data_IF_604785838160
#
_entry.id   IF_604785838160
#
_cell.length_a   1.000
_cell.length_b   1.000
_cell.length_c   1.000
_cell.angle_alpha   90.00
_cell.angle_beta   90.00
_cell.angle_gamma   90.00
#
_symmetry.space_group_name_H-M   'P 1'
#
loop_
_entity.id
_entity.type
_entity.pdbx_description
1 polymer ?
#
# COMPACT_ATOMS: atom_id res chain seq x y z
N UNK A 1 -14.79 -3.77 6.71
CA UNK A 1 -15.76 -3.48 5.92
C UNK A 1 -16.00 -4.58 4.66
N UNK A 2 -17.00 -4.25 4.01
CA UNK A 2 -17.56 -5.21 3.26
C UNK A 2 -17.17 -4.43 1.92
N UNK A 3 -15.80 -5.15 1.41
CA UNK A 3 -14.93 -4.68 -0.09
C UNK A 3 -14.98 -5.79 -1.48
N UNK A 4 -16.62 -6.18 -1.35
CA UNK A 4 -17.26 -7.04 -2.58
C UNK A 4 -16.74 -8.34 -2.61
N UNK A 5 -16.68 -8.69 -3.64
CA UNK A 5 -16.10 -10.05 -4.24
C UNK A 5 -14.94 -10.21 -4.39
N UNK A 6 -14.35 -11.39 -3.49
CA UNK A 6 -12.87 -11.13 -3.37
C UNK A 6 -12.31 -12.50 -4.20
N UNK A 7 -10.98 -12.28 -4.80
CA UNK A 7 -10.03 -13.64 -4.99
C UNK A 7 -8.94 -13.84 -4.02
N UNK A 8 -7.84 -14.22 -4.97
CA UNK A 8 -6.72 -15.11 -4.06
C UNK A 8 -6.30 -13.49 -3.53
N UNK A 9 -5.92 -13.89 -2.16
CA UNK A 9 -5.73 -13.25 -1.16
C UNK A 9 -5.92 -11.82 -0.44
N UNK A 10 -7.51 -12.17 -1.06
CA UNK A 10 -8.46 -11.11 -0.93
C UNK A 10 -8.27 -10.15 -0.86
N UNK A 11 -8.17 -9.98 -2.57
CA UNK A 11 -8.16 -9.10 -3.10
C UNK A 11 -9.46 -8.45 -4.13
N UNK A 12 -10.11 -7.62 -3.94
CA UNK A 12 -10.86 -7.16 -4.57
C UNK A 12 -10.99 -7.60 -5.90
N UNK A 13 -12.31 -8.09 -6.40
CA UNK A 13 -12.47 -8.47 -8.16
C UNK A 13 -12.84 -7.13 -8.75
N UNK A 14 -13.61 -6.25 -8.27
CA UNK A 14 -13.64 -4.74 -8.95
C UNK A 14 -14.18 -4.01 -8.25
N UNK A 15 -14.17 -2.85 -8.37
CA UNK A 15 -14.57 -1.47 -7.62
C UNK A 15 -15.98 -1.32 -7.52
N UNK A 16 -16.84 -2.29 -7.53
CA UNK A 16 -18.28 -2.18 -6.97
C UNK A 16 -18.34 -1.37 -5.44
N UNK A 17 -17.65 -1.44 -4.54
CA UNK A 17 -17.71 -1.07 -2.77
C UNK A 17 -16.37 -0.44 -2.84
N UNK A 18 -15.71 0.51 -3.53
CA UNK A 18 -14.88 1.52 -3.62
C UNK A 18 -15.11 2.58 -2.56
N UNK A 19 -16.37 2.82 -2.24
CA UNK A 19 -16.61 3.59 -1.02
C UNK A 19 -15.99 2.99 0.44
N UNK A 20 -16.38 2.11 0.30
CA UNK A 20 -15.85 0.84 1.50
C UNK A 20 -14.67 0.47 1.24
N UNK A 21 -13.48 0.59 0.54
CA UNK A 21 -12.26 0.52 0.87
C UNK A 21 -11.25 1.37 1.72
N UNK A 22 -12.11 2.61 2.00
CA UNK A 22 -11.38 3.51 2.98
C UNK A 22 -11.88 2.87 4.41
N UNK A 23 -13.26 2.32 4.60
CA UNK A 23 -13.38 1.95 5.84
C UNK A 23 -12.42 0.79 6.20
N UNK A 24 -12.11 0.28 5.12
CA UNK A 24 -11.18 -1.12 5.65
C UNK A 24 -10.16 -0.87 5.98
N UNK A 25 -9.27 0.22 6.17
CA UNK A 25 -8.40 0.86 6.65
C UNK A 25 -8.56 1.80 7.66
N UNK A 26 -9.95 2.40 8.22
CA UNK A 26 -10.19 3.40 9.07
C UNK A 26 -10.92 2.90 9.96
N UNK A 27 -11.33 1.46 9.64
CA UNK A 27 -12.95 0.82 10.62
C UNK A 27 -11.98 0.78 11.89
N UNK A 28 -10.90 0.21 12.02
CA UNK A 28 -10.15 -0.40 13.25
C UNK A 28 -9.85 0.88 14.15
N UNK A 29 -9.59 2.30 13.30
CA UNK A 29 -9.17 3.46 14.35
C UNK A 29 -10.55 4.25 15.10
N UNK A 30 -11.48 3.69 14.25
CA UNK A 30 -12.77 4.47 14.51
C UNK A 30 -13.74 3.24 15.39
N UNK A 31 -13.28 2.26 15.56
CA UNK A 31 -13.81 1.10 16.34
C UNK A 31 -13.81 1.84 18.20
N UNK A 32 -15.27 1.25 18.61
CA UNK A 32 -15.56 1.93 19.84
C UNK A 32 -14.58 1.14 20.92
N UNK A 33 -13.44 1.98 21.55
CA UNK A 33 -12.64 1.44 22.78
C UNK A 33 -11.29 0.91 22.18
N UNK A 34 -11.04 1.56 20.70
CA UNK A 34 -9.82 1.94 20.39
C UNK A 34 -9.07 2.40 21.15
N UNK A 35 -8.07 1.68 21.30
CA UNK A 35 -6.85 2.61 22.06
C UNK A 35 -5.69 2.48 21.13
N UNK A 36 -4.90 3.34 21.02
CA UNK A 36 -3.65 3.44 19.91
C UNK A 36 -2.86 2.97 20.24
N UNK A 37 -2.14 1.99 19.03
CA UNK A 37 -0.63 0.69 19.35
C UNK A 37 0.24 1.72 19.27
N UNK A 38 1.54 1.27 19.74
CA UNK A 38 2.83 2.16 19.90
C UNK A 38 3.28 1.44 18.54
N UNK A 39 2.95 0.12 18.18
CA UNK A 39 3.69 -0.40 16.61
C UNK A 39 1.99 -0.93 15.76
N UNK A 40 2.36 -0.55 15.03
CA UNK A 40 1.22 -1.23 14.02
C UNK A 40 1.84 -1.84 12.97
N UNK A 41 1.24 -3.15 12.75
CA UNK A 41 2.22 -4.03 11.44
C UNK A 41 1.49 -3.72 10.41
N UNK A 42 1.52 -3.22 8.94
CA UNK A 42 0.79 -3.25 8.21
C UNK A 42 1.22 -4.30 7.05
N UNK A 43 0.15 -5.67 6.84
CA UNK A 43 0.88 -6.85 6.22
C UNK A 43 -0.63 -7.42 5.39
N UNK A 44 -1.93 -6.39 5.51
CA UNK A 44 -2.97 -7.01 4.79
C UNK A 44 -3.08 -6.06 3.35
N UNK A 45 -4.46 -6.24 3.06
CA UNK A 45 -4.56 -5.71 2.37
C UNK A 45 -4.52 -3.56 1.93
N UNK A 46 -4.73 -3.06 1.41
CA UNK A 46 -4.86 -1.82 0.89
C UNK A 46 -3.37 -0.91 2.00
N UNK A 47 -2.57 -1.49 1.60
CA UNK A 47 -1.23 -1.37 2.73
C UNK A 47 -0.74 0.31 2.55
N UNK A 48 -1.12 1.20 1.66
CA UNK A 48 -0.64 2.08 1.32
C UNK A 48 -2.19 3.36 2.11
N UNK A 49 -2.98 2.48 1.86
CA UNK A 49 -4.25 3.28 2.65
C UNK A 49 -4.33 3.07 4.06
N UNK A 50 -3.82 1.89 4.55
CA UNK A 50 -3.43 1.51 5.95
C UNK A 50 -2.47 2.25 6.83
N UNK A 51 -1.63 2.89 6.03
CA UNK A 51 -0.13 3.48 6.49
C UNK A 51 -0.97 5.20 6.24
N UNK A 52 -1.66 5.65 5.47
CA UNK A 52 -2.15 6.98 5.43
C UNK A 52 -3.31 7.07 6.46
N UNK A 53 -4.08 5.97 6.89
CA UNK A 53 -4.95 6.29 7.79
C UNK A 53 -4.11 6.14 9.49
N UNK A 54 -3.24 5.54 9.28
CA UNK A 54 -2.00 5.56 10.84
C UNK A 54 -1.50 6.76 11.23
N UNK A 55 -0.67 7.61 9.83
CA UNK A 55 -0.86 8.52 9.67
C UNK A 55 -1.54 10.06 10.06
N UNK A 56 -2.94 9.92 9.43
CA UNK A 56 -3.54 10.60 10.05
C UNK A 56 -4.59 10.77 11.13
N UNK A 57 -4.68 9.63 12.07
CA UNK A 57 -5.06 9.17 13.46
C UNK A 57 -4.33 9.03 14.01
N UNK A 58 -2.87 8.85 14.07
CA UNK A 58 -1.95 8.33 15.20
C UNK A 58 -2.07 10.32 16.05
N UNK A 59 -2.15 9.90 17.51
CA UNK A 59 -2.10 11.33 18.33
C UNK A 59 -1.17 11.19 19.08
N UNK A 60 -0.19 10.18 19.22
CA UNK A 60 1.10 9.76 19.87
C UNK A 60 1.94 9.38 18.88
N UNK A 61 3.18 9.41 19.10
CA UNK A 61 4.26 8.82 18.47
C UNK A 61 3.73 7.33 18.09
N UNK A 62 4.34 6.68 16.89
CA UNK A 62 4.02 5.29 16.67
C UNK A 62 4.48 4.49 15.33
N UNK A 63 5.46 3.57 15.53
CA UNK A 63 6.44 2.90 15.04
C UNK A 63 5.80 1.70 13.98
N UNK A 64 5.05 2.24 12.55
CA UNK A 64 4.80 1.39 11.32
C UNK A 64 5.71 0.73 10.61
N UNK A 65 5.71 -0.27 10.81
CA UNK A 65 6.26 -1.69 10.29
C UNK A 65 5.27 -1.73 8.64
N UNK A 66 6.10 -1.44 8.04
CA UNK A 66 5.07 -1.86 6.36
C UNK A 66 5.55 -3.06 5.73
N UNK A 67 5.12 -4.60 5.65
CA UNK A 67 5.64 -5.70 5.33
C UNK A 67 5.61 -5.44 3.14
N UNK A 68 6.83 -6.44 2.52
CA UNK A 68 6.40 -6.06 0.93
C UNK A 68 6.94 -5.01 0.65
N UNK A 69 7.32 -3.71 1.35
CA UNK A 69 7.54 -2.25 0.79
C UNK A 69 8.68 -2.28 -0.45
N UNK A 70 9.95 -2.98 -0.75
CA UNK A 70 11.16 -3.09 -1.32
C UNK A 70 10.35 -3.51 -2.93
N UNK A 71 9.67 -4.19 -3.10
CA UNK A 71 9.63 -4.89 -4.35
C UNK A 71 7.90 -4.03 -4.96
N UNK A 72 7.44 -3.52 -4.35
CA UNK A 72 6.22 -3.04 -4.22
C UNK A 72 5.69 -1.04 -4.53
N UNK A 73 6.63 -1.27 -5.66
CA UNK A 73 6.83 0.13 -6.23
C UNK A 73 5.20 1.11 -5.94
N UNK A 74 4.26 0.60 -6.04
CA UNK A 74 2.91 0.94 -6.03
C UNK A 74 2.77 1.85 -4.17
N UNK A 75 3.78 1.17 -3.63
CA UNK A 75 3.53 1.57 -1.97
C UNK A 75 4.20 2.82 -1.64
N UNK A 76 5.25 2.89 -2.54
CA UNK A 76 5.72 4.52 -2.39
C UNK A 76 5.36 5.83 -2.72
N UNK A 77 4.29 5.64 -3.08
CA UNK A 77 3.22 7.07 -3.09
C UNK A 77 3.40 7.30 -1.67
N UNK A 78 3.11 6.56 -0.50
CA UNK A 78 3.48 7.52 0.66
C UNK A 78 4.38 8.00 0.91
N UNK A 79 6.24 7.59 0.59
CA UNK A 79 7.17 8.51 0.71
C UNK A 79 6.64 10.06 0.14
N UNK A 80 5.76 10.65 -0.45
CA UNK A 80 5.69 11.77 -0.99
C UNK A 80 5.60 12.28 0.86
N UNK A 81 4.85 11.72 1.95
CA UNK A 81 4.94 12.32 3.54
C UNK A 81 6.26 12.42 4.19
N UNK A 82 7.03 10.89 4.07
CA UNK A 82 8.35 10.83 4.27
C UNK A 82 8.76 9.60 4.39
N UNK A 83 10.06 9.36 4.42
CA UNK A 83 11.02 8.35 3.87
C UNK A 83 10.90 7.40 4.73
N UNK A 84 10.86 5.87 4.73
CA UNK A 84 11.36 5.25 6.07
C UNK A 84 12.47 5.45 6.45
N UNK A 85 12.34 5.30 7.96
CA UNK A 85 13.87 5.46 8.67
C UNK A 85 14.77 4.46 8.81
N UNK A 86 14.36 3.17 8.51
CA UNK A 86 14.70 2.29 8.09
C UNK A 86 14.74 1.23 7.45
N UNK A 87 15.15 0.14 6.51
CA UNK A 87 14.95 -0.85 6.29
C UNK A 87 15.27 -2.70 7.20
N UNK A 88 14.12 -3.31 7.31
CA UNK A 88 14.78 -4.47 8.03
C UNK A 88 14.13 -5.81 6.92
N UNK A 89 15.41 -6.47 5.88
CA UNK A 89 14.79 -7.19 5.25
C UNK A 89 13.98 -6.60 4.03
N UNK A 90 12.75 -6.99 3.82
CA UNK A 90 12.27 -6.44 3.24
C UNK A 90 11.21 -5.67 3.29
N UNK A 91 10.96 -5.45 4.64
CA UNK A 91 10.15 -4.57 5.12
C UNK A 91 10.76 -2.88 5.95
N UNK A 92 9.40 -2.29 5.72
CA UNK A 92 10.02 -0.99 5.71
C UNK A 92 9.63 -0.31 7.35
N UNK A 93 10.50 0.56 7.87
CA UNK A 93 10.04 1.09 8.91
C UNK A 93 9.75 2.76 9.07
N UNK A 94 8.77 3.04 9.80
CA UNK A 94 8.55 4.49 9.52
C UNK A 94 8.34 5.00 11.23
N UNK A 95 8.95 5.76 11.62
CA UNK A 95 8.36 6.42 12.96
C UNK A 95 7.51 7.63 12.57
N UNK A 96 6.36 7.53 13.04
CA UNK A 96 4.78 8.68 12.64
C UNK A 96 4.93 9.01 14.04
N UNK A 97 4.79 10.69 13.36
CA UNK A 97 4.93 11.62 14.80
C UNK A 97 3.31 12.78 14.69
N UNK A 98 2.34 12.83 15.28
CA UNK A 98 1.40 14.02 15.16
C UNK A 98 1.69 15.13 14.10
N UNK A 99 2.76 15.33 14.59
CA UNK A 99 3.63 17.05 13.96
C UNK A 99 3.59 17.09 12.85
N UNK A 100 4.52 15.65 11.95
CA UNK A 100 4.59 15.70 10.64
C UNK A 100 3.32 15.91 10.13
N UNK A 101 2.23 15.76 10.10
CA UNK A 101 1.30 16.11 9.80
C UNK A 101 0.93 17.56 9.52
N UNK A 102 1.67 18.57 10.20
CA UNK A 102 1.50 19.77 10.40
C UNK A 102 3.00 20.54 9.18
N UNK A 103 3.58 19.96 8.77
CA UNK A 103 4.37 19.98 8.25
C UNK A 103 3.95 19.63 6.30
N UNK A 104 2.96 19.05 6.36
CA UNK A 104 2.61 18.61 5.09
C UNK A 104 1.25 19.53 4.44
N UNK A 105 0.96 20.05 3.41
CA UNK A 105 -0.10 20.73 2.74
C UNK A 105 -1.49 19.90 3.05
N UNK A 106 -2.62 20.27 2.92
CA UNK A 106 -3.42 19.65 2.72
C UNK A 106 -3.84 18.69 1.98
N UNK A 107 -3.78 19.78 0.75
CA UNK A 107 -3.89 18.92 -0.40
C UNK A 107 -2.96 17.59 -0.69
N UNK A 108 -1.96 17.19 -0.16
CA UNK A 108 -1.20 16.65 -0.61
C UNK A 108 -1.07 15.36 0.37
N UNK A 109 -1.67 15.73 1.51
CA UNK A 109 -2.53 14.43 2.18
C UNK A 109 -3.65 13.99 1.71
N UNK A 110 -4.42 14.78 1.30
CA UNK A 110 -5.70 14.50 0.38
C UNK A 110 -5.33 13.22 -0.96
N UNK A 111 -4.29 13.91 -1.88
CA UNK A 111 -4.20 13.31 -2.91
C UNK A 111 -3.16 12.20 -2.64
N UNK A 112 -2.52 12.00 -1.83
CA UNK A 112 -1.57 10.56 -1.34
C UNK A 112 -2.63 9.80 -1.01
N UNK A 113 -4.29 9.95 0.03
CA UNK A 113 -4.67 9.15 0.56
C UNK A 113 -5.49 8.45 -0.51
N UNK A 114 -6.15 9.64 -1.59
CA UNK A 114 -6.64 9.18 -2.89
C UNK A 114 -5.75 8.12 -3.34
N UNK A 115 -4.74 8.64 -4.00
CA UNK A 115 -3.96 7.36 -4.50
C UNK A 115 -3.34 6.38 -3.98
N UNK A 116 -3.46 6.15 -2.78
CA UNK A 116 -3.29 4.84 -2.28
C UNK A 116 -4.56 4.25 -1.98
N UNK A 117 -5.67 5.00 -1.45
CA UNK A 117 -6.87 3.72 -2.23
C UNK A 117 -6.90 3.64 -3.34
N UNK A 118 -6.54 4.37 -4.43
CA UNK A 118 -7.13 3.98 -6.09
C UNK A 118 -6.08 2.98 -6.76
N UNK A 119 -4.97 3.31 -5.95
CA UNK A 119 -3.84 2.31 -6.64
C UNK A 119 -3.93 1.14 -6.43
N UNK A 120 -4.82 0.70 -5.55
CA UNK A 120 -5.21 -1.15 -5.16
C UNK A 120 -5.45 -1.75 -7.08
N UNK A 121 -4.55 -2.89 -6.75
CA UNK A 121 -5.28 -3.54 -8.35
C UNK A 121 -6.45 -4.45 -7.72
N UNK A 122 -7.06 -4.17 -8.76
CA UNK A 122 -8.75 -4.81 -8.80
C UNK A 122 -8.49 -5.79 -9.88
N UNK A 123 -9.26 -7.01 -9.78
CA UNK A 123 -9.44 -7.96 -10.45
C UNK A 123 -8.34 -9.26 -10.19
N UNK A 124 -8.69 -10.12 -11.03
CA UNK A 124 -8.32 -11.47 -10.35
C UNK A 124 -6.49 -11.52 -11.00
N UNK A 125 -5.72 -11.83 -10.30
CA UNK A 125 -4.40 -12.32 -10.84
C UNK A 125 -3.76 -13.01 -12.03
N UNK A 126 -3.23 -12.13 -13.14
CA UNK A 126 -2.80 -13.39 -13.91
C UNK A 126 -2.53 -14.19 -13.63
N UNK A 127 -2.75 -15.55 -14.13
CA UNK A 127 -2.06 -16.55 -13.94
C UNK A 127 -0.43 -16.55 -14.32
N UNK A 128 0.02 -17.15 -13.19
CA UNK A 128 1.59 -16.76 -12.62
C UNK A 128 2.44 -17.40 -13.70
N UNK A 129 1.86 -18.44 -14.50
CA UNK A 129 2.24 -19.44 -15.78
C UNK A 129 2.59 -18.26 -17.08
N UNK A 130 1.53 -17.40 -17.60
CA UNK A 130 1.12 -16.32 -18.16
C UNK A 130 2.76 -15.45 -18.32
N UNK A 131 2.13 -14.46 -17.33
CA UNK A 131 3.73 -13.77 -16.61
C UNK A 131 5.08 -14.15 -17.22
N UNK A 132 5.30 -15.65 -16.38
CA UNK A 132 6.61 -15.87 -16.68
C UNK A 132 6.59 -15.99 -18.01
N UNK A 133 6.16 -16.46 -18.99
CA UNK A 133 5.79 -16.96 -20.08
C UNK A 133 6.57 -15.74 -21.02
N UNK A 134 5.66 -14.40 -20.82
CA UNK A 134 5.45 -13.15 -21.35
C UNK A 134 6.68 -12.79 -20.82
N UNK A 135 7.33 -12.82 -19.75
CA UNK A 135 8.93 -12.17 -19.41
C UNK A 135 9.62 -13.09 -20.18
N UNK A 136 9.99 -14.16 -20.63
CA UNK A 136 10.58 -15.09 -21.01
C UNK A 136 10.55 -14.84 -22.34
N UNK A 137 9.59 -14.52 -23.09
CA UNK A 137 9.44 -13.71 -24.40
C UNK A 137 10.02 -12.83 -24.70
N UNK A 138 9.74 -12.04 -24.33
CA UNK A 138 10.13 -10.46 -24.36
C UNK A 138 11.79 -10.32 -23.91
N UNK A 139 12.92 -11.05 -23.00
CA UNK A 139 13.69 -11.48 -22.98
C UNK A 139 14.32 -11.83 -24.07
N UNK A 140 13.90 -12.78 -24.83
CA UNK A 140 13.98 -13.46 -25.78
C UNK A 140 14.10 -12.39 -27.17
N UNK A 141 13.23 -12.39 -27.11
CA UNK A 141 13.19 -10.73 -28.36
C UNK A 141 14.42 -9.78 -27.69
N UNK A 142 14.54 -9.55 -27.09
CA UNK A 142 15.67 -8.16 -26.65
C UNK A 142 16.75 -8.85 -26.94
N UNK A 143 16.95 -9.50 -26.62
CA UNK A 143 18.48 -10.57 -26.58
C UNK A 143 18.40 -10.41 -28.62
N UNK A 144 17.66 -11.41 -29.41
CA UNK A 144 17.72 -11.17 -30.98
C UNK A 144 18.13 -9.54 -31.22
N UNK A 145 17.51 -8.54 -30.71
CA UNK A 145 18.04 -7.60 -31.31
C UNK A 145 19.56 -7.01 -31.24
N UNK A 146 19.77 -7.86 -30.35
CA UNK A 146 21.17 -7.42 -29.55
C UNK A 146 22.00 -8.23 -30.28
N UNK A 147 22.00 -9.74 -30.82
CA UNK A 147 23.03 -10.24 -31.18
C UNK A 147 23.34 -10.28 -32.69
N UNK A 148 22.48 -9.43 -33.66
CA UNK A 148 22.16 -8.82 -34.61
C UNK A 148 23.13 -7.77 -34.82
N UNK A 149 24.29 -7.58 -34.24
CA UNK A 149 25.19 -6.16 -34.24
C UNK A 149 26.52 -6.86 -34.42
#
# INVERSE_FOLDING_TARGET
>A
ADIGPVGAWARALDHQRLDNFIDYSRGVWESPGFQQPDVVLVDGRFRAACFMTAYLYAEGPVTLLFDDYIKRKEYHVIERLGKPTRMVGRMAVFELRPEDRLRVAPWLLVATYFDAVCSFRVGPEPPHRFVKRLRRRIKRRIKALFTKA
#
